data_IF_812325113955
#
_entry.id   IF_812325113955
#
_cell.length_a   1.000
_cell.length_b   1.000
_cell.length_c   1.000
_cell.angle_alpha   90.00
_cell.angle_beta   90.00
_cell.angle_gamma   90.00
#
_symmetry.space_group_name_H-M   'P 1'
#
loop_
_entity.id
_entity.type
_entity.pdbx_description
1 polymer ?
#
# COMPACT_ATOMS: atom_id res chain seq x y z
N UNK A 1 -30.36 24.46 6.24
CA UNK A 1 -29.36 24.01 5.26
C UNK A 1 -28.38 23.31 6.26
N UNK A 2 -28.80 22.06 6.90
CA UNK A 2 -27.65 21.38 7.24
C UNK A 2 -26.67 20.66 6.82
N UNK A 3 -25.18 21.31 6.88
CA UNK A 3 -24.38 20.39 6.39
C UNK A 3 -24.26 18.75 6.62
N UNK A 4 -24.89 17.88 6.15
CA UNK A 4 -24.56 16.28 6.42
C UNK A 4 -23.62 15.93 6.23
N UNK A 5 -22.99 15.50 7.33
CA UNK A 5 -21.72 15.18 7.54
C UNK A 5 -22.06 13.67 6.66
N UNK A 6 -21.58 13.51 5.39
CA UNK A 6 -21.17 12.35 4.42
C UNK A 6 -20.06 11.62 6.22
N UNK A 7 -20.52 10.73 7.03
CA UNK A 7 -19.90 9.90 6.86
C UNK A 7 -19.26 9.27 6.33
N UNK A 8 -18.20 9.50 6.34
CA UNK A 8 -17.30 8.61 5.52
C UNK A 8 -17.29 7.36 5.40
N UNK A 9 -18.40 6.89 4.81
CA UNK A 9 -18.42 4.85 5.34
C UNK A 9 -17.24 4.65 4.78
N UNK A 10 -15.99 3.79 5.26
CA UNK A 10 -15.30 3.36 4.88
C UNK A 10 -15.78 1.98 4.18
N UNK A 11 -15.49 1.70 2.88
CA UNK A 11 -15.75 0.31 2.59
C UNK A 11 -15.84 -1.22 3.72
N UNK A 12 -16.79 -1.80 3.29
CA UNK A 12 -16.76 -2.62 4.63
C UNK A 12 -15.42 -3.22 4.53
N UNK A 13 -14.39 -3.84 3.62
CA UNK A 13 -13.43 -4.55 3.33
C UNK A 13 -12.21 -3.70 4.30
N UNK A 14 -12.05 -1.86 4.47
CA UNK A 14 -11.43 -1.45 5.16
C UNK A 14 -11.49 -1.53 7.00
N UNK A 15 -12.72 -1.33 7.13
CA UNK A 15 -13.90 -1.53 8.46
C UNK A 15 -12.91 -2.75 8.95
N UNK A 16 -13.37 -3.78 7.84
CA UNK A 16 -12.78 -5.16 8.64
C UNK A 16 -11.58 -5.33 8.84
N UNK A 17 -10.46 -4.81 7.73
CA UNK A 17 -9.17 -4.77 8.18
C UNK A 17 -8.18 -3.53 8.68
N UNK A 18 -9.22 -2.86 9.76
CA UNK A 18 -8.91 -1.93 11.10
C UNK A 18 -9.46 -3.15 12.14
N UNK A 19 -10.61 -3.65 11.66
CA UNK A 19 -10.67 -4.19 13.02
C UNK A 19 -9.69 -5.63 13.46
N UNK A 20 -9.27 -6.19 12.31
CA UNK A 20 -8.12 -7.01 12.58
C UNK A 20 -7.05 -6.96 12.98
N UNK A 21 -6.81 -5.74 12.32
CA UNK A 21 -5.36 -5.15 12.78
C UNK A 21 -5.47 -4.61 14.24
N UNK A 22 -6.27 -3.73 14.53
CA UNK A 22 -6.55 -3.77 16.18
C UNK A 22 -6.31 -5.21 17.05
N UNK A 23 -6.94 -5.83 16.49
CA UNK A 23 -7.54 -7.56 17.34
C UNK A 23 -5.42 -7.98 17.12
N UNK A 24 -4.85 -8.29 16.11
CA UNK A 24 -3.27 -8.36 15.90
C UNK A 24 -2.56 -7.30 16.66
N UNK A 25 -3.00 -6.15 16.91
CA UNK A 25 -2.00 -5.56 17.55
C UNK A 25 -1.14 -4.47 16.63
N UNK A 26 -1.72 -5.04 16.13
CA UNK A 26 -0.87 -3.49 15.05
C UNK A 26 -0.46 -2.09 14.66
N UNK A 27 0.33 -1.31 14.32
CA UNK A 27 0.83 0.03 14.64
C UNK A 27 0.00 1.14 13.33
N UNK A 28 -0.73 0.50 12.37
CA UNK A 28 -1.47 0.79 11.68
C UNK A 28 -2.53 0.50 11.19
N UNK A 29 -3.11 0.67 10.14
CA UNK A 29 -4.98 1.08 10.12
C UNK A 29 -5.19 -0.19 9.32
N UNK A 30 -4.48 -1.56 8.86
CA UNK A 30 -4.66 -2.87 8.57
C UNK A 30 -3.99 -3.66 7.10
N UNK A 31 -4.48 -4.18 6.99
CA UNK A 31 -3.92 -5.02 5.86
C UNK A 31 -5.34 -5.70 4.87
N UNK A 32 -4.43 -5.23 2.92
CA UNK A 32 -5.94 -5.78 2.28
C UNK A 32 -5.08 -6.38 1.67
N UNK A 33 -5.96 -7.65 0.75
CA UNK A 33 -4.95 -8.31 -0.19
C UNK A 33 -5.04 -7.84 -1.73
N UNK A 34 -4.44 -7.57 -2.39
CA UNK A 34 -4.17 -7.37 -3.70
C UNK A 34 -5.34 -7.09 -4.57
N UNK A 35 -6.81 -8.27 -4.61
CA UNK A 35 -7.66 -8.01 -5.53
C UNK A 35 -8.53 -7.01 -4.33
N UNK A 36 -8.40 -6.96 -3.17
CA UNK A 36 -9.10 -5.99 -2.57
C UNK A 36 -8.79 -4.28 -2.78
N UNK A 37 -7.63 -4.35 -3.15
CA UNK A 37 -6.68 -3.06 -2.58
C UNK A 37 -6.78 -2.77 -4.12
N UNK A 38 -7.20 -3.68 -5.28
CA UNK A 38 -7.64 -2.77 -6.33
C UNK A 38 -8.93 -2.69 -6.97
N UNK A 39 -9.87 -3.49 -5.87
CA UNK A 39 -11.28 -2.75 -6.36
C UNK A 39 -11.24 -1.32 -5.29
N UNK A 40 -10.63 -1.05 -4.10
CA UNK A 40 -10.68 0.21 -3.67
C UNK A 40 -10.29 1.10 -4.39
N UNK A 41 -8.99 0.99 -5.46
CA UNK A 41 -8.68 1.88 -6.52
C UNK A 41 -9.43 1.94 -7.77
N UNK A 42 -10.21 0.74 -8.29
CA UNK A 42 -11.40 1.37 -9.36
C UNK A 42 -12.51 2.03 -8.37
N UNK A 43 -12.87 1.98 -7.60
CA UNK A 43 -13.98 2.58 -7.06
C UNK A 43 -13.32 3.78 -6.59
N UNK A 44 -12.56 4.29 -6.66
CA UNK A 44 -11.90 5.40 -6.14
C UNK A 44 -12.13 6.06 -5.05
N UNK A 45 -12.09 4.51 -4.58
CA UNK A 45 -11.94 5.36 -2.54
C UNK A 45 -10.84 5.16 -2.02
N UNK A 46 -9.54 4.30 -2.52
CA UNK A 46 -7.91 4.61 -1.82
C UNK A 46 -6.95 4.97 -2.83
N UNK A 47 -5.91 5.64 -2.47
CA UNK A 47 -4.58 5.38 -3.49
C UNK A 47 -3.19 4.55 -3.26
N UNK A 48 -3.33 3.81 -4.22
CA UNK A 48 -2.12 2.83 -4.41
C UNK A 48 -0.94 3.43 -4.41
N UNK A 49 0.26 3.37 -3.48
CA UNK A 49 1.28 4.23 -3.64
C UNK A 49 2.56 3.12 -3.54
N UNK A 50 3.12 2.54 -4.69
CA UNK A 50 4.36 1.55 -4.50
C UNK A 50 5.47 2.17 -3.87
N UNK A 51 6.14 1.40 -2.78
CA UNK A 51 6.98 1.94 -1.81
C UNK A 51 8.29 1.26 -2.33
N UNK A 52 8.03 0.09 -3.38
CA UNK A 52 9.44 -0.55 -3.69
C UNK A 52 10.48 0.65 -4.48
N UNK A 53 11.72 0.15 -4.50
CA UNK A 53 12.94 0.87 -5.30
C UNK A 53 12.24 1.30 -6.53
N UNK A 54 13.14 2.38 -7.06
CA UNK A 54 12.79 2.66 -8.59
C UNK A 54 13.34 1.48 -9.57
N UNK A 55 14.29 0.99 -9.12
CA UNK A 55 15.40 -0.33 -9.56
C UNK A 55 13.99 -1.27 -9.87
N UNK A 56 13.22 -1.61 -8.88
CA UNK A 56 12.44 -3.01 -8.88
C UNK A 56 11.33 -2.69 -9.75
N UNK A 57 10.96 -1.26 -9.75
CA UNK A 57 9.32 -0.41 -10.90
C UNK A 57 10.17 -1.05 -12.31
N UNK A 58 11.34 -0.37 -12.34
CA UNK A 58 12.33 -0.60 -13.61
C UNK A 58 11.77 -2.20 -14.50
N UNK A 59 12.61 -2.83 -13.31
CA UNK A 59 13.20 -4.35 -13.79
C UNK A 59 11.74 -5.19 -13.61
N UNK A 60 11.25 -5.15 -12.74
CA UNK A 60 9.94 -6.23 -12.61
C UNK A 60 8.64 -5.74 -13.05
N UNK A 61 8.31 -4.69 -13.13
CA UNK A 61 7.33 -3.86 -13.51
C UNK A 61 6.66 -3.68 -12.46
N UNK A 62 5.55 -2.61 -12.66
CA UNK A 62 4.63 -1.51 -11.76
C UNK A 62 3.17 -1.71 -12.35
N UNK A 63 2.07 -1.00 -10.82
CA UNK A 63 0.37 -0.70 -10.99
C UNK A 63 1.03 0.85 -12.02
N UNK A 64 0.42 0.44 -13.09
CA UNK A 64 -0.20 2.38 -13.91
C UNK A 64 -0.42 2.85 -13.15
N UNK A 65 -1.41 3.37 -12.33
CA UNK A 65 -1.97 4.22 -11.41
C UNK A 65 -1.92 4.13 -10.41
N UNK A 66 -0.40 3.66 -9.80
CA UNK A 66 0.18 4.13 -8.53
C UNK A 66 1.04 5.20 -8.60
N UNK A 67 0.95 5.52 -7.31
CA UNK A 67 1.68 7.05 -6.90
C UNK A 67 3.35 6.04 -6.74
N UNK A 68 4.23 6.33 -6.46
CA UNK A 68 5.86 6.11 -6.17
C UNK A 68 6.23 6.84 -5.16
N UNK A 69 6.75 5.85 -3.92
CA UNK A 69 7.45 6.82 -3.01
C UNK A 69 8.29 5.79 -2.70
N UNK A 70 9.27 5.81 -2.39
CA UNK A 70 10.28 4.72 -2.35
C UNK A 70 10.37 4.84 -0.34
N UNK A 71 10.35 3.38 0.13
CA UNK A 71 10.56 3.41 1.29
C UNK A 71 11.93 3.10 1.32
N UNK A 72 13.05 2.51 0.69
CA UNK A 72 14.01 2.03 0.62
C UNK A 72 14.35 2.76 -0.87
N UNK A 73 15.65 2.80 -0.92
CA UNK A 73 16.72 3.10 -2.23
C UNK A 73 17.74 2.19 -2.35
N UNK A 74 18.22 2.17 -3.93
CA UNK A 74 19.33 1.33 -4.06
C UNK A 74 19.10 0.02 -3.72
N UNK A 75 20.23 -0.59 -4.28
CA UNK A 75 20.56 -1.72 -4.63
C UNK A 75 20.33 -2.54 -3.06
N UNK A 76 21.36 -1.76 -1.84
CA UNK A 76 21.28 -1.73 -0.41
C UNK A 76 20.06 -1.41 0.07
N UNK A 77 19.10 -0.93 -0.39
CA UNK A 77 17.75 -1.00 0.38
C UNK A 77 17.67 -0.04 1.93
N UNK A 78 18.69 1.48 1.42
CA UNK A 78 18.94 2.06 2.40
C UNK A 78 17.60 3.22 2.37
N UNK A 79 17.26 3.21 4.02
CA UNK A 79 16.01 3.70 4.39
C UNK A 79 15.99 5.50 3.82
N UNK A 80 14.83 5.81 3.34
CA UNK A 80 14.20 7.42 2.70
C UNK A 80 14.09 8.06 3.53
N UNK A 81 15.05 8.67 4.41
CA UNK A 81 14.32 9.62 5.54
C UNK A 81 13.28 10.87 5.42
N UNK A 82 13.22 10.95 4.14
CA UNK A 82 11.98 11.89 3.33
C UNK A 82 10.71 10.94 3.16
N UNK A 83 10.75 9.48 3.29
CA UNK A 83 9.17 9.17 2.74
C UNK A 83 8.05 9.41 3.19
N UNK A 84 8.14 9.88 4.59
CA UNK A 84 6.71 10.39 5.32
C UNK A 84 6.52 11.80 4.47
N UNK A 85 6.96 12.80 4.45
CA UNK A 85 6.85 13.81 4.04
C UNK A 85 6.98 13.76 2.38
N UNK A 86 7.55 12.80 1.28
CA UNK A 86 7.47 12.75 0.36
C UNK A 86 5.87 12.25 0.12
N UNK A 87 5.52 11.05 0.84
CA UNK A 87 4.14 10.07 1.13
C UNK A 87 3.01 11.48 1.30
N UNK A 88 2.95 12.10 2.07
CA UNK A 88 2.07 12.70 2.36
C UNK A 88 2.19 14.37 1.19
N UNK A 89 3.20 14.63 0.57
CA UNK A 89 3.37 15.52 -0.39
C UNK A 89 2.66 14.69 -1.86
N UNK A 90 2.35 13.50 -1.63
CA UNK A 90 1.79 12.78 -3.35
C UNK A 90 -0.09 12.72 -2.73
N UNK A 91 -0.28 12.60 -1.77
CA UNK A 91 -1.78 12.20 -1.25
C UNK A 91 -2.16 13.69 -0.88
N UNK A 92 -1.51 14.56 -1.44
CA UNK A 92 -1.86 16.24 -0.66
C UNK A 92 -3.27 16.22 -1.48
N UNK A 93 -3.11 16.05 -2.33
CA UNK A 93 -5.03 16.08 -3.24
C UNK A 93 -5.88 15.17 -3.04
N UNK A 94 -5.58 13.98 -2.37
CA UNK A 94 -6.26 12.94 -2.25
C UNK A 94 -7.09 12.90 -0.44
N UNK A 95 -6.64 14.09 0.26
CA UNK A 95 -6.72 14.29 2.36
C UNK A 95 -5.43 14.40 2.81
N UNK A 96 -4.20 14.18 2.01
CA UNK A 96 -3.03 14.16 2.50
C UNK A 96 -2.58 12.96 4.06
N UNK A 97 -2.59 13.41 5.30
CA UNK A 97 -2.54 12.37 6.05
C UNK A 97 -4.07 11.51 6.39
N UNK A 98 -5.53 11.82 5.88
CA UNK A 98 -6.41 11.60 6.18
C UNK A 98 -6.98 10.85 4.90
N UNK A 99 -6.17 10.46 3.66
CA UNK A 99 -6.29 9.89 2.51
C UNK A 99 -6.36 8.59 3.06
N UNK A 100 -6.85 7.39 2.09
CA UNK A 100 -6.67 6.00 2.51
C UNK A 100 -5.71 5.72 1.33
N UNK A 101 -4.83 5.47 2.16
CA UNK A 101 -3.45 4.90 1.53
C UNK A 101 -2.96 3.29 1.66
N UNK A 102 -3.04 3.20 0.29
CA UNK A 102 -2.79 1.41 0.35
C UNK A 102 -1.32 1.23 -0.30
N UNK A 103 -0.74 0.35 0.44
CA UNK A 103 1.38 0.68 0.93
C UNK A 103 1.20 -0.94 0.03
N UNK A 104 1.84 -0.82 -1.19
CA UNK A 104 2.60 -1.58 -2.00
C UNK A 104 4.08 -2.02 -2.00
N UNK A 105 4.14 -2.84 -1.61
CA UNK A 105 6.07 -3.45 -1.77
C UNK A 105 5.91 -4.78 -2.51
N UNK A 106 6.89 -5.53 -2.58
CA UNK A 106 7.35 -6.76 -3.07
C UNK A 106 6.62 -8.03 -2.63
N UNK A 107 6.37 -8.00 -0.94
CA UNK A 107 5.83 -8.75 -0.48
C UNK A 107 5.02 -8.53 0.57
N UNK A 108 4.68 -7.87 0.66
CA UNK A 108 3.67 -7.16 2.30
C UNK A 108 4.84 -6.92 3.38
N UNK A 109 5.82 -7.14 3.18
CA UNK A 109 6.99 -7.02 4.32
C UNK A 109 7.50 -5.30 4.80
N UNK A 110 7.85 -4.79 3.40
CA UNK A 110 8.53 -3.28 3.93
C UNK A 110 7.50 -2.43 3.84
N UNK A 111 6.34 -2.91 3.18
CA UNK A 111 5.38 -2.27 3.22
C UNK A 111 4.52 -1.91 4.51
N UNK A 112 4.31 -3.12 5.45
CA UNK A 112 4.31 -3.02 6.86
C UNK A 112 4.89 -1.97 7.47
N UNK A 113 6.05 -2.09 7.67
CA UNK A 113 7.24 -1.07 8.13
C UNK A 113 6.93 0.53 7.81
N UNK A 114 6.75 0.93 6.38
CA UNK A 114 6.17 1.99 5.60
C UNK A 114 5.04 2.51 6.34
N UNK A 115 3.80 1.50 6.74
CA UNK A 115 2.44 1.41 7.47
C UNK A 115 2.89 1.87 8.69
N UNK A 116 3.65 1.72 9.26
CA UNK A 116 3.96 2.04 10.97
C UNK A 116 4.28 3.10 10.79
N UNK A 117 5.59 3.31 9.84
CA UNK A 117 6.33 4.89 10.07
C UNK A 117 5.22 5.85 9.46
N UNK A 118 4.32 5.42 8.78
CA UNK A 118 3.38 6.91 8.49
C UNK A 118 2.40 7.34 9.47
N UNK A 119 2.01 5.87 10.01
CA UNK A 119 0.86 5.96 10.98
C UNK A 119 1.73 6.61 12.59
N UNK A 120 2.89 6.52 13.09
CA UNK A 120 3.41 7.36 13.82
C UNK A 120 3.87 8.59 13.08
N UNK A 121 3.58 9.18 12.08
CA UNK A 121 3.61 10.46 11.73
C UNK A 121 2.16 11.06 11.62
N UNK A 122 1.44 10.06 11.96
CA UNK A 122 -0.51 11.12 12.29
C UNK A 122 -0.93 10.63 10.77
N UNK A 123 -0.68 9.55 10.14
CA UNK A 123 -1.75 9.13 8.72
C UNK A 123 -2.30 7.58 9.51
N UNK A 124 -3.90 8.47 9.07
CA UNK A 124 -4.73 7.80 10.20
C UNK A 124 -5.63 6.53 9.28
N UNK A 125 -5.18 6.68 8.36
CA UNK A 125 -6.02 5.24 6.78
C UNK A 125 -4.33 5.08 6.19
N UNK A 126 -3.55 4.72 6.69
CA UNK A 126 -2.86 3.61 6.08
C UNK A 126 -2.49 2.24 5.99
N UNK A 127 -2.87 1.38 4.48
CA UNK A 127 -3.20 0.03 5.11
C UNK A 127 -1.93 -0.68 4.29
N UNK A 128 -1.45 -2.03 4.20
CA UNK A 128 -0.43 -2.67 3.85
C UNK A 128 -1.45 -3.25 2.48
N UNK A 129 -0.73 -3.57 1.39
CA UNK A 129 -1.51 -4.40 0.57
C UNK A 129 -0.71 -5.92 0.83
N UNK A 130 -1.11 -6.62 1.26
CA UNK A 130 -0.83 -8.44 1.90
C UNK A 130 -0.27 -8.45 0.44
N UNK A 131 0.23 -9.92 0.96
CA UNK A 131 1.21 -10.16 0.03
C UNK A 131 2.39 -9.31 -1.50
N UNK A 132 2.02 -8.28 -1.46
CA UNK A 132 2.63 -7.62 -1.91
C UNK A 132 2.51 -7.53 -3.47
N UNK A 133 3.78 -7.01 -3.99
CA UNK A 133 3.59 -6.94 -5.88
C UNK A 133 3.79 -8.69 -6.37
N UNK A 134 4.96 -9.41 -5.93
CA UNK A 134 5.22 -10.53 -6.30
C UNK A 134 5.11 -11.53 -5.28
N UNK A 135 4.23 -11.52 -4.39
CA UNK A 135 4.37 -12.45 -2.88
C UNK A 135 5.17 -12.85 -2.54
N UNK A 136 5.49 -13.95 -2.48
CA UNK A 136 6.33 -14.72 -0.73
C UNK A 136 7.25 -15.68 -1.74
N UNK A 137 8.65 -16.16 -1.34
CA UNK A 137 9.34 -16.84 -2.05
C UNK A 137 8.56 -18.30 -2.03
N UNK A 138 8.69 -19.45 -3.24
CA UNK A 138 8.14 -20.72 -2.58
C UNK A 138 9.54 -21.45 -2.22
N UNK A 139 9.34 -22.43 -2.21
CA UNK A 139 10.05 -24.01 -1.47
C UNK A 139 11.35 -23.77 -2.85
N UNK A 140 11.17 -23.19 -3.89
CA UNK A 140 12.53 -23.34 -5.13
C UNK A 140 12.77 -21.85 -4.94
N UNK A 141 12.76 -20.96 -4.70
CA UNK A 141 13.29 -19.47 -4.22
C UNK A 141 12.94 -18.88 -5.07
N UNK A 142 11.80 -19.04 -5.82
CA UNK A 142 10.96 -18.21 -6.89
C UNK A 142 9.87 -17.50 -5.98
N UNK A 143 9.68 -16.37 -6.51
CA UNK A 143 8.07 -15.70 -6.42
C UNK A 143 7.42 -15.53 -7.50
N UNK A 144 6.17 -15.22 -7.07
CA UNK A 144 5.06 -15.19 -8.26
C UNK A 144 4.14 -16.06 -8.53
N UNK A 145 4.40 -17.64 -7.65
CA UNK A 145 3.91 -18.68 -8.18
C UNK A 145 2.43 -19.18 -7.37
N UNK A 146 2.74 -18.35 -5.94
CA UNK A 146 1.35 -18.98 -4.96
C UNK A 146 0.51 -17.86 -4.21
N UNK A 147 1.27 -16.26 -4.80
CA UNK A 147 -0.01 -15.00 -3.92
C UNK A 147 1.29 -13.99 -4.55
N UNK A 148 0.43 -12.36 -4.36
CA UNK A 148 1.00 -11.18 -4.58
C UNK A 148 0.12 -10.72 -6.00
N UNK A 149 -0.01 -9.79 -6.23
CA UNK A 149 0.03 -8.78 -7.22
C UNK A 149 -0.31 -9.58 -8.48
N UNK A 150 0.70 -10.09 -9.28
CA UNK A 150 0.89 -10.78 -10.16
C UNK A 150 0.13 -11.99 -10.43
N UNK A 151 -0.12 -12.97 -9.27
CA UNK A 151 0.05 -13.90 -9.27
C UNK A 151 -1.94 -14.64 -9.47
N UNK A 152 -2.56 -12.72 -9.08
CA UNK A 152 -3.82 -12.97 -8.95
C UNK A 152 -4.48 -12.46 -10.20
N UNK A 153 -3.22 -12.25 -11.38
CA UNK A 153 -3.52 -11.64 -12.68
C UNK A 153 -4.08 -9.97 -12.38
N UNK A 154 -3.88 -9.27 -11.94
CA UNK A 154 -4.18 -7.77 -11.50
C UNK A 154 -3.56 -7.17 -12.69
N UNK A 155 -4.30 -6.02 -12.94
CA UNK A 155 -3.03 -5.32 -13.98
C UNK A 155 -1.91 -4.41 -13.70
N UNK A 156 -0.86 -4.70 -14.78
CA UNK A 156 0.52 -4.49 -13.96
C UNK A 156 1.02 -4.30 -15.66
N UNK A 157 2.06 -2.96 -15.99
CA UNK A 157 2.76 -3.07 -16.96
C UNK A 157 4.48 -3.11 -16.94
N UNK A 158 5.44 -3.19 -18.13
CA UNK A 158 6.88 -3.56 -17.68
C UNK A 158 7.45 -2.60 -18.95
N UNK A 159 8.06 -2.04 -18.63
CA UNK A 159 8.87 -0.64 -19.35
C UNK A 159 9.83 -1.42 -20.11
#
# INVERSE_FOLDING_TARGET
MSVEVEDLVLPEALEKARAHAAEAGWPYAGGVTPPVAWQLVQEGKAVLVDVRSGEERKFVGHVSESLHVAWATGTALTRNPRFVRELEAKLAKDGGKDAVALLLCRSGKRSALAAEAAAKAGFSQVYNVLEGFEGEIDGQQHRGGSDGWRFHGLPWVQD
#
